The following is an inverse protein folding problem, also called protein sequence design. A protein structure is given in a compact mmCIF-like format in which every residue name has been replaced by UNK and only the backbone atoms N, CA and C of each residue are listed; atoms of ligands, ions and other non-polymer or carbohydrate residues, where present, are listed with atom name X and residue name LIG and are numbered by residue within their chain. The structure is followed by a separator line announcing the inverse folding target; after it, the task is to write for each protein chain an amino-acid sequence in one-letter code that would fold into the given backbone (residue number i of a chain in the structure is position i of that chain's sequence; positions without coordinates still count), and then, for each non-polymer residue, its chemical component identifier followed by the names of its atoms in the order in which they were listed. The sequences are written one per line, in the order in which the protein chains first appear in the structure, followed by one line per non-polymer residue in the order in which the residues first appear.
data_IF_916353574487
#
_entry.id   IF_916353574487
#
_cell.length_a   1.000
_cell.length_b   1.000
_cell.length_c   1.000
_cell.angle_alpha   90.00
_cell.angle_beta   90.00
_cell.angle_gamma   90.00
#
_symmetry.space_group_name_H-M   'P 1'
#
loop_
_entity.id
_entity.type
_entity.pdbx_description
1 polymer ?
#
# COMPACT_ATOMS: atom_id res chain seq x y z
N UNK A 1 3.15 -14.34 -17.95
CA UNK A 1 3.67 -12.73 -17.93
C UNK A 1 2.56 -12.22 -18.45
N UNK A 2 1.37 -11.28 -17.92
CA UNK A 2 0.92 -10.62 -18.47
C UNK A 2 1.01 -9.54 -17.79
N UNK A 3 1.90 -8.12 -18.66
CA UNK A 3 2.04 -6.69 -17.44
C UNK A 3 1.32 -6.31 -17.04
N UNK A 4 -0.31 -6.58 -16.91
CA UNK A 4 -1.24 -5.80 -16.42
C UNK A 4 -0.85 -6.50 -15.02
N UNK A 5 -0.39 -7.41 -14.17
CA UNK A 5 -0.11 -8.14 -13.61
C UNK A 5 0.27 -6.73 -12.16
N UNK A 6 1.71 -5.78 -12.84
CA UNK A 6 1.67 -4.46 -11.84
C UNK A 6 0.76 -3.84 -11.61
N UNK A 7 -0.28 -3.89 -12.36
CA UNK A 7 -1.40 -2.82 -11.36
C UNK A 7 -1.91 -3.49 -10.16
N UNK A 8 -1.88 -4.80 -10.29
CA UNK A 8 -1.95 -5.75 -9.09
C UNK A 8 -1.53 -5.47 -7.80
N UNK A 9 -0.16 -5.25 -8.42
CA UNK A 9 0.91 -4.83 -6.75
C UNK A 9 0.60 -2.86 -6.77
N UNK A 10 0.34 -2.47 -7.60
CA UNK A 10 0.00 -0.95 -7.42
C UNK A 10 -0.95 -0.64 -6.65
N UNK A 11 -2.08 -1.72 -6.79
CA UNK A 11 -3.23 -1.60 -5.95
C UNK A 11 -2.96 -1.63 -4.24
N UNK A 12 -1.84 -3.02 -4.18
CA UNK A 12 -1.82 -2.94 -2.67
C UNK A 12 -0.44 -1.89 -2.16
N UNK A 13 0.19 -1.78 -3.08
CA UNK A 13 1.02 -0.37 -2.23
C UNK A 13 0.46 0.91 -2.19
N UNK A 14 -0.57 1.61 -3.06
CA UNK A 14 -1.11 2.56 -3.10
C UNK A 14 -2.33 2.70 -1.57
N UNK A 15 -2.89 1.58 -2.29
CA UNK A 15 -4.54 1.26 -0.88
C UNK A 15 -4.57 1.01 -0.19
N UNK A 16 -3.38 0.05 0.79
CA UNK A 16 -2.91 0.25 2.20
C UNK A 16 -2.00 1.15 2.64
N UNK A 17 -1.43 1.71 1.76
CA UNK A 17 -0.55 3.47 1.83
C UNK A 17 -2.23 4.45 2.78
N UNK A 18 -2.94 4.99 1.95
CA UNK A 18 -4.33 5.44 2.01
C UNK A 18 -4.65 5.42 3.14
N UNK A 19 -5.35 3.69 3.65
CA UNK A 19 -6.30 3.76 4.56
C UNK A 19 -5.64 3.61 6.11
N UNK A 20 -4.17 3.22 6.02
CA UNK A 20 -3.39 2.94 7.31
C UNK A 20 -2.13 3.57 7.65
N UNK A 21 -1.54 4.36 6.18
CA UNK A 21 -0.57 4.69 6.60
C UNK A 21 -0.13 6.18 7.47
N UNK A 22 -0.86 7.22 7.48
CA UNK A 22 -1.47 8.49 8.20
C UNK A 22 -1.59 7.84 9.71
N UNK A 23 -2.49 6.90 10.22
CA UNK A 23 -2.41 6.35 11.59
C UNK A 23 -1.61 5.72 11.69
N UNK A 24 -0.57 4.81 11.34
CA UNK A 24 0.42 4.70 11.53
C UNK A 24 1.53 5.83 11.89
N UNK A 25 1.75 6.81 10.77
CA UNK A 25 3.00 7.50 11.16
C UNK A 25 2.30 8.36 12.39
N UNK A 26 1.34 8.61 12.40
CA UNK A 26 0.80 9.75 14.25
C UNK A 26 1.09 8.48 15.35
N UNK A 27 1.03 7.43 14.93
CA UNK A 27 1.00 6.08 16.03
C UNK A 27 2.70 5.94 16.57
N UNK A 28 3.57 6.54 15.56
CA UNK A 28 5.31 6.09 15.48
C UNK A 28 5.03 7.30 15.85
N UNK A 29 5.04 8.32 15.82
CA UNK A 29 5.39 9.62 16.08
C UNK A 29 5.04 9.65 17.48
N UNK A 30 4.28 9.65 18.00
CA UNK A 30 3.76 9.43 19.92
C UNK A 30 4.41 8.38 20.27
N UNK A 31 4.74 7.36 19.80
CA UNK A 31 5.10 6.34 20.53
C UNK A 31 6.67 6.40 20.66
N UNK A 32 7.40 7.14 19.77
CA UNK A 32 8.65 7.13 19.93
C UNK A 32 9.39 8.67 20.20
N UNK A 33 8.40 9.61 20.62
CA UNK A 33 8.42 11.60 20.79
C UNK A 33 8.80 11.75 20.09
N UNK A 34 8.75 11.81 18.71
CA UNK A 34 9.46 11.94 17.60
C UNK A 34 8.90 13.68 16.49
N UNK A 35 9.74 14.55 17.26
CA UNK A 35 8.86 16.10 15.98
C UNK A 35 8.68 15.99 14.95
N UNK A 36 7.59 16.62 14.29
CA UNK A 36 6.95 16.53 13.04
C UNK A 36 7.92 16.42 11.83
N UNK A 37 9.56 17.02 11.87
CA UNK A 37 10.54 17.28 10.81
C UNK A 37 11.09 15.78 10.69
N UNK A 38 10.88 14.89 11.50
CA UNK A 38 11.19 13.41 11.63
C UNK A 38 10.19 12.43 10.74
N UNK A 39 8.67 12.86 10.46
CA UNK A 39 7.67 12.12 9.87
C UNK A 39 7.32 13.07 8.99
N UNK A 40 7.86 13.99 8.12
CA UNK A 40 7.44 14.40 7.09
C UNK A 40 7.37 13.79 5.43
N UNK A 41 8.29 12.49 5.62
CA UNK A 41 8.00 11.93 4.36
C UNK A 41 6.99 11.20 4.43
N UNK A 42 6.61 10.30 5.34
CA UNK A 42 5.46 9.19 6.03
C UNK A 42 4.11 9.55 5.90
N UNK A 43 4.01 11.24 6.37
CA UNK A 43 3.13 12.32 6.34
C UNK A 43 2.29 12.34 4.81
N UNK A 44 3.57 13.04 4.32
CA UNK A 44 3.45 13.94 2.87
C UNK A 44 3.02 13.09 1.73
N UNK A 45 3.87 11.54 1.99
CA UNK A 45 3.13 10.26 1.37
C UNK A 45 1.73 10.12 1.75
N UNK A 46 0.94 9.61 2.80
CA UNK A 46 0.12 9.02 2.72
C UNK A 46 -1.13 10.72 2.74
N UNK A 47 -0.95 11.61 2.78
CA UNK A 47 -1.68 12.75 2.25
C UNK A 47 -2.45 13.03 1.00
N UNK A 48 -1.37 12.34 0.16
CA UNK A 48 -1.56 12.76 -1.43
C UNK A 48 -2.57 11.45 -1.96
N UNK A 49 -2.74 10.91 -1.60
CA UNK A 49 -3.39 9.56 -1.83
C UNK A 49 -4.92 10.06 -2.53
N UNK A 50 -5.30 10.07 -2.36
CA UNK A 50 -6.72 10.52 -3.05
C UNK A 50 -7.03 10.46 -4.63
N UNK A 51 -5.88 11.67 -4.59
CA UNK A 51 -6.18 11.70 -6.30
C UNK A 51 -5.06 10.63 -6.73
N UNK A 52 -4.18 9.98 -6.40
CA UNK A 52 -4.03 8.99 -6.91
C UNK A 52 -4.75 7.66 -7.28
N UNK A 53 -5.69 7.55 -5.86
CA UNK A 53 -6.98 6.74 -6.11
C UNK A 53 -7.44 6.64 -7.34
N UNK A 54 -8.19 8.09 -7.03
CA UNK A 54 -9.27 8.57 -8.87
C UNK A 54 -8.20 8.46 -10.20
N UNK A 55 -7.42 8.58 -9.62
CA UNK A 55 -6.67 8.19 -11.35
C UNK A 55 -6.52 6.87 -11.68
N UNK A 56 -5.90 5.91 -10.57
CA UNK A 56 -5.58 4.29 -10.36
C UNK A 56 -7.11 4.03 -11.08
N UNK A 57 -8.30 4.23 -10.73
CA UNK A 57 -9.64 3.77 -10.95
C UNK A 57 -9.93 4.10 -12.12
N UNK A 58 -9.56 4.93 -13.07
CA UNK A 58 -9.72 6.19 -13.95
C UNK A 58 -8.90 5.03 -15.12
N UNK A 59 -7.81 4.46 -15.02
CA UNK A 59 -7.18 3.19 -15.70
C UNK A 59 -7.75 2.11 -15.59
N UNK A 60 -8.23 1.80 -14.40
CA UNK A 60 -8.95 0.82 -14.56
C UNK A 60 -9.76 0.35 -15.23
N UNK A 61 -10.90 0.94 -15.03
CA UNK A 61 -12.01 1.29 -15.65
C UNK A 61 -11.50 1.30 -17.28
N UNK A 62 -11.14 1.26 -17.79
CA UNK A 62 -10.60 1.05 -19.26
C UNK A 62 -10.12 -0.55 -19.72
N UNK A 63 -9.54 -0.94 -18.61
CA UNK A 63 -9.72 -2.50 -18.78
C UNK A 63 -11.11 -3.19 -18.63
N UNK A 64 -11.55 -3.90 -19.68
CA UNK A 64 -12.54 -4.44 -20.47
C UNK A 64 -13.25 -6.44 -20.34
N UNK A 65 -11.66 -6.25 -20.59
CA UNK A 65 -11.80 -7.75 -20.63
C UNK A 65 -11.37 -8.53 -19.44
N UNK A 66 -12.12 -9.57 -18.93
CA UNK A 66 -12.17 -9.92 -17.97
C UNK A 66 -11.06 -10.76 -17.78
N UNK A 67 -10.39 -11.54 -18.72
CA UNK A 67 -8.94 -12.30 -18.25
C UNK A 67 -8.18 -11.35 -18.10
N UNK A 68 -8.14 -10.12 -18.45
CA UNK A 68 -7.10 -8.82 -18.00
C UNK A 68 -7.41 -8.56 -16.56
N UNK A 69 -8.62 -7.97 -16.46
CA UNK A 69 -8.61 -7.87 -14.71
C UNK A 69 -8.68 -9.09 -14.05
N UNK A 70 -8.90 -10.14 -14.15
CA UNK A 70 -8.55 -11.60 -13.16
C UNK A 70 -6.88 -11.52 -12.86
N UNK A 71 -6.19 -11.01 -14.32
CA UNK A 71 -4.75 -11.18 -14.14
C UNK A 71 -4.26 -9.65 -12.95
N UNK A 72 -5.17 -8.77 -12.79
CA UNK A 72 -5.06 -7.46 -11.94
C UNK A 72 -5.49 -8.25 -10.71
N UNK A 73 -6.26 -8.80 -10.41
CA UNK A 73 -6.66 -9.22 -8.95
C UNK A 73 -6.04 -10.16 -8.53
N UNK A 74 -5.93 -10.74 -9.66
CA UNK A 74 -4.38 -12.15 -9.07
C UNK A 74 -3.16 -12.23 -8.19
N UNK A 75 -2.86 -10.91 -9.35
CA UNK A 75 -1.85 -9.76 -8.66
C UNK A 75 -1.72 -9.95 -7.57
N UNK A 76 -2.55 -9.03 -7.27
CA UNK A 76 -2.94 -8.02 -6.26
C UNK A 76 -3.18 -8.95 -4.51
N UNK A 77 -4.00 -10.31 -5.02
CA UNK A 77 -4.59 -10.88 -3.81
C UNK A 77 -2.68 -11.62 -3.62
N UNK A 78 -1.74 -11.72 -4.56
CA UNK A 78 -0.37 -12.45 -4.49
C UNK A 78 -0.05 -11.36 -3.62
N UNK A 79 0.61 -10.20 -4.01
CA UNK A 79 1.10 -9.25 -3.37
C UNK A 79 0.65 -8.75 -1.91
N UNK A 80 -0.68 -8.80 -1.33
CA UNK A 80 -1.60 -9.05 0.02
C UNK A 80 -0.61 -9.68 0.55
N UNK A 81 -0.82 -11.64 -0.11
CA UNK A 81 -0.37 -12.13 0.88
C UNK A 81 0.93 -12.01 0.97
N UNK A 82 1.87 -11.61 0.24
CA UNK A 82 3.45 -11.98 0.29
C UNK A 82 4.00 -10.34 1.01
N UNK A 83 3.46 -9.29 1.26
CA UNK A 83 3.09 -8.28 2.08
C UNK A 83 3.12 -8.69 3.42
N UNK A 84 1.79 -9.43 3.87
CA UNK A 84 1.46 -9.93 5.28
C UNK A 84 2.35 -10.79 5.61
N UNK A 85 3.29 -12.17 4.64
CA UNK A 85 4.31 -12.90 4.94
C UNK A 85 5.78 -11.48 5.51
N UNK A 86 6.12 -10.60 4.87
CA UNK A 86 7.00 -9.81 5.13
C UNK A 86 6.78 -9.50 6.26
N UNK A 87 5.54 -8.38 6.76
CA UNK A 87 5.53 -8.77 8.39
C UNK A 87 5.45 -9.07 9.45
N UNK A 88 5.21 -10.52 8.95
CA UNK A 88 4.90 -11.61 9.83
C UNK A 88 6.43 -12.17 9.60
N UNK A 89 7.55 -11.98 8.72
CA UNK A 89 8.64 -12.78 9.07
C UNK A 89 9.82 -11.28 9.95
N UNK A 90 8.80 -10.56 10.36
CA UNK A 90 9.87 -9.14 11.01
C UNK A 90 9.93 -10.12 12.87
N UNK A 91 11.55 -9.53 13.16
CA UNK A 91 11.58 -10.38 14.54
C UNK A 91 10.73 -9.92 15.49
N UNK A 92 10.10 -10.42 16.61
CA UNK A 92 9.63 -9.76 17.20
C UNK A 92 10.54 -9.38 18.46
N UNK A 93 10.86 -8.11 18.81
CA UNK A 93 11.92 -7.53 19.89
C UNK A 93 10.45 -7.91 21.02
N UNK A 94 11.32 -9.10 21.69
CA UNK A 94 10.91 -9.78 22.85
C UNK A 94 12.34 -8.94 23.95
N UNK A 95 11.75 -8.05 24.66
CA UNK A 95 12.51 -7.17 25.55
C UNK A 95 12.97 -8.43 26.38
N UNK A 96 14.66 -8.69 26.10
CA UNK A 96 15.39 -9.91 27.15
C UNK A 96 15.44 -8.77 28.43
#
# INVERSE_FOLDING_TARGET
HNPLALFGMVWVLEGTSVGIGGQMAEKIQSTLSLPPSAMTYLISHSVLDQDHLQFFESLMNKITKVEDQQVIIDSAKMVFALYGQMLRSLPSFSTQ
#
